data_IF_357643314234
#
_entry.id   IF_357643314234
#
_cell.length_a   1.000
_cell.length_b   1.000
_cell.length_c   1.000
_cell.angle_alpha   90.00
_cell.angle_beta   90.00
_cell.angle_gamma   90.00
#
_symmetry.space_group_name_H-M   'P 1'
#
loop_
_entity.id
_entity.type
_entity.pdbx_description
1 polymer ?
#
# COMPACT_ATOMS: atom_id res chain seq x y z
N UNK A 1 21.26 -11.56 -7.27
CA UNK A 1 20.82 -11.87 -8.36
C UNK A 1 20.76 -10.70 -9.53
N UNK A 2 20.67 -10.98 -10.76
CA UNK A 2 20.59 -9.51 -11.93
C UNK A 2 19.28 -8.88 -11.72
N UNK A 3 19.49 -7.95 -11.45
CA UNK A 3 18.25 -7.11 -11.47
C UNK A 3 17.60 -6.45 -12.49
N UNK A 4 16.17 -6.07 -12.95
CA UNK A 4 16.06 -5.96 -14.23
C UNK A 4 16.94 -4.55 -14.61
N UNK A 5 17.22 -4.41 -15.71
CA UNK A 5 17.18 -3.45 -16.66
C UNK A 5 16.53 -1.93 -16.55
N UNK A 6 17.17 -0.79 -16.01
CA UNK A 6 16.43 -0.17 -15.55
C UNK A 6 15.09 0.37 -16.82
N UNK A 7 15.72 0.07 -17.73
CA UNK A 7 14.20 0.73 -19.36
C UNK A 7 13.46 -0.47 -18.80
N UNK A 8 13.11 -1.76 -18.43
CA UNK A 8 12.47 -2.59 -17.97
C UNK A 8 11.48 -2.14 -16.79
N UNK A 9 12.08 -1.51 -15.88
CA UNK A 9 11.96 -1.15 -14.56
C UNK A 9 10.89 -0.49 -14.83
N UNK A 10 10.94 1.36 -15.69
CA UNK A 10 10.41 2.04 -15.55
C UNK A 10 9.62 1.71 -16.64
N UNK A 11 9.08 0.85 -17.37
CA UNK A 11 8.14 0.35 -18.41
C UNK A 11 6.91 -0.39 -17.66
N UNK A 12 7.62 -1.25 -16.96
CA UNK A 12 7.05 -1.82 -15.49
C UNK A 12 6.12 -1.10 -14.88
N UNK A 13 6.69 -0.03 -14.30
CA UNK A 13 6.08 0.54 -13.20
C UNK A 13 5.02 1.69 -14.06
N UNK A 14 5.27 2.34 -15.48
CA UNK A 14 4.48 2.77 -16.14
C UNK A 14 2.91 1.82 -16.81
N UNK A 15 3.11 0.71 -16.78
CA UNK A 15 2.42 -0.27 -17.02
C UNK A 15 1.40 -0.53 -15.44
N UNK A 16 1.75 -0.67 -14.50
CA UNK A 16 1.44 -0.94 -13.37
C UNK A 16 0.20 0.08 -12.89
N UNK A 17 0.82 1.51 -13.42
CA UNK A 17 -0.05 2.57 -13.19
C UNK A 17 -1.19 2.51 -14.24
N UNK A 18 -0.93 2.33 -15.35
CA UNK A 18 -2.26 2.22 -16.44
C UNK A 18 -2.98 0.96 -16.21
N UNK A 19 -2.40 -0.14 -15.67
CA UNK A 19 -3.32 -1.31 -15.25
C UNK A 19 -4.31 -0.90 -14.27
N UNK A 20 -3.96 0.10 -12.87
CA UNK A 20 -4.20 0.45 -11.70
C UNK A 20 -5.46 1.64 -12.01
N UNK A 21 -5.42 2.26 -13.17
CA UNK A 21 -5.92 3.78 -13.43
C UNK A 21 -7.16 3.16 -14.06
N UNK A 22 -6.75 1.67 -15.04
CA UNK A 22 -7.99 0.64 -15.70
C UNK A 22 -9.25 0.12 -14.88
N UNK A 23 -8.35 -0.44 -13.94
CA UNK A 23 -8.99 -1.79 -13.11
C UNK A 23 -10.14 -0.05 -12.01
N UNK A 24 -9.41 0.96 -11.30
CA UNK A 24 -10.21 1.88 -10.46
C UNK A 24 -10.98 3.17 -11.16
N UNK A 25 -10.92 2.66 -12.52
CA UNK A 25 -12.13 3.40 -13.36
C UNK A 25 -13.41 4.13 -13.19
N UNK A 26 -13.79 5.05 -12.63
CA UNK A 26 -15.09 5.41 -12.42
C UNK A 26 -14.93 5.41 -10.69
N UNK A 27 -14.27 4.84 -10.30
CA UNK A 27 -14.42 4.82 -8.71
C UNK A 27 -13.44 6.47 -8.04
N UNK A 28 -14.43 6.89 -6.91
CA UNK A 28 -13.91 7.75 -6.23
C UNK A 28 -13.33 7.46 -4.73
N UNK A 29 -12.68 8.38 -4.07
CA UNK A 29 -12.36 8.43 -2.98
C UNK A 29 -13.53 8.97 -2.17
N UNK A 30 -13.30 8.74 -1.02
CA UNK A 30 -14.83 9.24 0.45
C UNK A 30 -14.91 10.11 0.15
N UNK A 31 -14.54 11.35 -0.64
CA UNK A 31 -15.21 13.02 -0.70
C UNK A 31 -15.79 12.81 -1.62
N UNK A 32 -16.08 12.15 -2.50
CA UNK A 32 -17.06 11.45 -4.32
C UNK A 32 -16.68 12.56 -4.79
N UNK A 33 -15.23 12.98 -4.98
CA UNK A 33 -14.64 14.05 -5.97
C UNK A 33 -13.50 13.40 -6.32
N UNK A 34 -12.78 13.43 -5.53
CA UNK A 34 -11.18 12.83 -6.14
C UNK A 34 -11.03 11.68 -6.23
N UNK A 35 -10.60 11.23 -7.64
CA UNK A 35 -10.95 10.34 -7.86
C UNK A 35 -9.87 9.01 -7.38
N UNK A 36 -10.08 7.62 -7.61
CA UNK A 36 -9.69 6.80 -7.02
C UNK A 36 -8.48 6.41 -6.97
N UNK A 37 -7.81 6.43 -8.06
CA UNK A 37 -6.35 6.72 -8.55
C UNK A 37 -5.02 7.43 -8.17
N UNK A 38 -5.80 8.57 -7.56
CA UNK A 38 -4.56 9.61 -7.19
C UNK A 38 -4.30 9.25 -5.62
N UNK A 39 -5.11 8.03 -5.25
CA UNK A 39 -4.43 7.54 -3.83
C UNK A 39 -3.23 6.50 -4.19
N UNK A 40 -3.42 5.29 -5.17
CA UNK A 40 -1.93 4.84 -5.45
C UNK A 40 -1.02 5.51 -6.00
N UNK A 41 -1.37 6.58 -7.14
CA UNK A 41 -0.52 7.46 -7.09
C UNK A 41 0.57 7.88 -5.99
N UNK A 42 -0.13 8.54 -4.99
CA UNK A 42 0.43 9.52 -3.69
C UNK A 42 1.66 7.95 -3.08
N UNK A 43 0.41 7.12 -2.94
CA UNK A 43 1.36 5.87 -2.43
C UNK A 43 2.89 5.39 -2.84
N UNK A 44 2.87 5.15 -4.34
CA UNK A 44 3.81 5.11 -4.97
C UNK A 44 4.75 5.82 -5.17
N UNK A 45 4.90 7.37 -5.20
CA UNK A 45 5.39 8.98 -4.40
C UNK A 45 6.15 8.58 -3.55
N UNK A 46 5.34 8.36 -2.57
CA UNK A 46 5.82 8.08 -0.85
C UNK A 46 6.90 7.05 -0.91
N UNK A 47 6.04 5.77 -1.69
CA UNK A 47 7.20 5.03 -1.86
C UNK A 47 8.57 5.17 -2.54
N UNK A 48 8.78 5.77 -3.50
CA UNK A 48 9.97 6.41 -4.44
C UNK A 48 10.63 7.29 -3.12
N UNK A 49 9.85 8.09 -2.65
CA UNK A 49 10.77 8.95 -1.78
C UNK A 49 11.38 8.55 -0.75
N UNK A 50 10.96 7.30 -0.22
CA UNK A 50 11.25 6.55 0.79
C UNK A 50 12.46 5.95 0.68
N UNK A 51 12.97 5.59 -0.29
CA UNK A 51 13.88 5.29 -1.27
C UNK A 51 13.47 3.28 -1.67
N UNK A 52 12.22 3.25 -1.84
CA UNK A 52 11.61 1.85 -2.10
C UNK A 52 12.16 1.34 -3.63
N UNK A 53 12.28 -0.07 -4.31
CA UNK A 53 12.79 -0.52 -5.37
C UNK A 53 11.51 -0.45 -6.38
N UNK A 54 11.89 -0.48 -8.01
CA UNK A 54 10.57 -0.66 -8.35
C UNK A 54 9.32 -1.91 -8.17
N UNK A 55 10.12 -2.81 -7.56
CA UNK A 55 9.00 -4.06 -6.99
C UNK A 55 8.19 -3.17 -6.40
N UNK A 56 8.46 -2.39 -4.81
CA UNK A 56 7.87 -1.74 -4.42
C UNK A 56 6.77 -0.43 -4.85
N UNK A 57 7.31 0.09 -5.55
CA UNK A 57 6.50 0.75 -6.33
C UNK A 57 5.35 0.16 -7.08
N UNK A 58 5.59 -0.49 -8.34
CA UNK A 58 4.71 -1.61 -9.18
C UNK A 58 3.47 -2.01 -7.97
N UNK A 59 3.93 -2.40 -6.74
CA UNK A 59 3.12 -2.72 -5.49
C UNK A 59 2.31 -2.13 -5.19
N UNK A 60 2.78 -0.62 -4.90
CA UNK A 60 1.96 0.22 -4.22
C UNK A 60 0.91 0.55 -5.23
N UNK A 61 1.34 0.94 -6.32
CA UNK A 61 -0.19 1.00 -7.74
C UNK A 61 -1.19 0.03 -7.51
N UNK A 62 -0.53 -1.17 -7.21
CA UNK A 62 -1.54 -2.31 -7.58
C UNK A 62 -1.96 -2.71 -6.13
N UNK A 63 -1.76 -2.19 -5.33
CA UNK A 63 -2.07 -2.88 -3.66
C UNK A 63 -3.49 -2.99 -3.33
N UNK A 64 -5.02 -2.10 -3.67
CA UNK A 64 -5.60 -2.06 -3.17
C UNK A 64 -6.52 -2.68 -4.67
N UNK A 65 -6.18 -3.18 -5.85
CA UNK A 65 -6.86 -3.73 -6.75
C UNK A 65 -7.59 -4.74 -6.32
N UNK A 66 -6.72 -5.32 -6.07
CA UNK A 66 -7.68 -6.66 -5.15
C UNK A 66 -8.50 -6.92 -4.07
N UNK A 67 -8.71 -5.44 -3.50
CA UNK A 67 -9.96 -5.37 -2.19
C UNK A 67 -10.75 -4.41 -2.88
N UNK A 68 -10.90 -3.43 -3.32
CA UNK A 68 -11.55 -2.40 -4.19
C UNK A 68 -11.83 -2.43 -5.45
N UNK A 69 -11.58 -3.45 -6.28
CA UNK A 69 -12.33 -3.67 -7.65
C UNK A 69 -13.01 -5.06 -7.72
N UNK A 70 -13.65 -5.23 -8.80
CA UNK A 70 -14.52 -6.46 -8.90
C UNK A 70 -13.81 -7.63 -8.93
N UNK A 71 -14.06 -8.82 -8.65
CA UNK A 71 -13.29 -10.16 -8.43
C UNK A 71 -12.34 -10.43 -9.44
N UNK A 72 -13.06 -10.31 -10.66
CA UNK A 72 -12.54 -10.59 -11.77
C UNK A 72 -11.22 -9.66 -11.99
N UNK A 73 -10.33 -8.61 -11.47
CA UNK A 73 -9.51 -7.79 -11.25
C UNK A 73 -8.10 -8.72 -10.77
N UNK A 74 -8.64 -9.73 -10.08
CA UNK A 74 -7.83 -10.53 -9.13
C UNK A 74 -7.01 -10.96 -10.16
N UNK A 75 -7.88 -11.55 -10.91
CA UNK A 75 -7.29 -12.64 -11.97
C UNK A 75 -6.07 -12.36 -13.09
N UNK A 76 -7.39 -11.05 -13.29
CA UNK A 76 -6.53 -10.09 -14.59
C UNK A 76 -5.11 -9.43 -14.09
N UNK A 77 -5.24 -8.99 -12.67
CA UNK A 77 -3.91 -8.31 -11.76
C UNK A 77 -2.72 -9.69 -11.81
N UNK A 78 -3.17 -11.02 -11.26
CA UNK A 78 -1.84 -12.17 -11.73
C UNK A 78 -1.74 -12.15 -12.99
N UNK A 79 -2.41 -12.14 -14.14
CA UNK A 79 -2.00 -12.22 -15.39
C UNK A 79 -1.13 -11.29 -15.26
N UNK A 80 -1.33 -9.93 -15.27
CA UNK A 80 -0.60 -8.98 -15.70
C UNK A 80 0.47 -8.88 -15.16
N UNK A 81 0.80 -9.13 -13.79
CA UNK A 81 2.12 -9.31 -13.05
C UNK A 81 2.76 -10.53 -13.39
N UNK A 82 2.35 -11.60 -13.52
CA UNK A 82 3.15 -12.76 -14.62
C UNK A 82 3.56 -12.14 -16.12
N UNK A 83 2.94 -11.54 -16.84
CA UNK A 83 3.98 -10.55 -17.73
C UNK A 83 4.38 -9.63 -17.90
N UNK A 84 4.84 -9.11 -17.09
CA UNK A 84 5.56 -7.87 -16.59
C UNK A 84 6.82 -8.51 -17.50
N UNK A 85 7.71 -7.26 -18.24
CA UNK A 85 9.35 -8.31 -18.43
C UNK A 85 10.47 -7.71 -17.43
N UNK A 86 9.59 -8.30 -16.41
CA UNK A 86 10.86 -8.62 -14.87
C UNK A 86 11.37 -10.11 -14.35
N UNK A 87 11.90 -10.40 -14.30
CA UNK A 87 12.78 -11.75 -13.61
C UNK A 87 11.24 -12.23 -12.87
N UNK A 88 11.34 -13.54 -12.59
CA UNK A 88 10.48 -14.17 -12.27
C UNK A 88 10.22 -14.25 -10.78
N UNK A 89 11.62 -13.76 -10.19
CA UNK A 89 11.59 -13.85 -8.74
C UNK A 89 10.69 -12.31 -8.37
N UNK A 90 11.64 -11.02 -9.23
CA UNK A 90 10.50 -10.02 -8.45
C UNK A 90 8.74 -10.06 -9.18
N UNK A 91 8.20 -10.20 -10.04
CA UNK A 91 7.11 -10.76 -10.30
C UNK A 91 6.64 -12.05 -9.05
N UNK A 92 7.05 -12.88 -8.48
CA UNK A 92 6.38 -13.30 -7.67
C UNK A 92 6.93 -12.56 -6.27
N UNK A 93 7.84 -11.95 -6.31
CA UNK A 93 7.50 -10.69 -4.97
C UNK A 93 6.47 -9.54 -4.72
N UNK A 94 6.37 -9.25 -6.17
CA UNK A 94 5.11 -7.75 -6.43
C UNK A 94 3.75 -8.84 -6.26
N UNK A 95 3.23 -9.67 -6.65
CA UNK A 95 2.27 -10.87 -6.09
C UNK A 95 2.54 -11.40 -4.72
N UNK A 96 3.32 -11.26 -4.44
CA UNK A 96 3.16 -12.18 -2.54
C UNK A 96 3.26 -10.59 -1.62
N UNK A 97 3.74 -8.83 -1.92
CA UNK A 97 3.30 -8.25 -1.25
C UNK A 97 1.96 -7.45 -1.89
N UNK A 98 1.15 -7.82 -3.10
CA UNK A 98 0.01 -7.11 -3.00
C UNK A 98 -0.91 -8.12 -2.23
N UNK A 99 -1.12 -9.80 -2.23
CA UNK A 99 -1.25 -10.43 -1.69
C UNK A 99 -1.29 -10.50 -0.07
N UNK A 100 -0.49 -9.64 0.60
CA UNK A 100 0.11 -9.29 1.92
C UNK A 100 -0.98 -8.28 2.67
N UNK A 101 -0.85 -7.20 1.21
CA UNK A 101 -1.52 -6.61 1.71
C UNK A 101 -3.23 -6.14 1.90
N UNK A 102 -3.42 -7.13 0.61
CA UNK A 102 -5.39 -7.19 0.72
C UNK A 102 -5.54 -7.30 1.48
N UNK A 103 -6.99 -7.10 2.45
CA UNK A 103 -7.57 -7.41 3.02
C UNK A 103 -8.49 -8.04 3.29
N UNK A 104 -8.75 -9.31 4.16
CA UNK A 104 -9.49 -10.75 3.51
C UNK A 104 -10.71 -10.51 3.80
N UNK A 105 -11.57 -10.86 2.98
CA UNK A 105 -13.46 -10.07 3.10
C UNK A 105 -14.05 -10.95 3.87
N UNK A 106 -13.66 -12.30 4.29
CA UNK A 106 -13.85 -13.45 4.83
C UNK A 106 -13.66 -12.89 6.51
N UNK A 107 -13.11 -12.28 7.20
CA UNK A 107 -12.35 -11.96 8.47
C UNK A 107 -13.70 -10.88 8.59
N UNK A 108 -14.67 -10.87 9.75
CA UNK A 108 -15.14 -10.22 10.28
C UNK A 108 -14.98 -9.10 11.20
N UNK A 109 -15.39 -7.78 10.97
CA UNK A 109 -14.38 -6.48 11.65
C UNK A 109 -13.09 -5.99 11.40
N UNK A 110 -13.00 -4.58 11.19
CA UNK A 110 -12.65 -3.64 10.26
C UNK A 110 -11.09 -4.07 11.42
N UNK A 111 -10.75 -4.17 12.48
CA UNK A 111 -9.32 -4.57 13.05
C UNK A 111 -8.85 -5.63 13.27
N UNK A 112 -10.02 -6.48 13.01
CA UNK A 112 -9.53 -7.93 12.76
C UNK A 112 -8.67 -8.53 11.37
N UNK A 113 -9.31 -7.77 10.43
CA UNK A 113 -8.98 -7.66 9.16
C UNK A 113 -7.34 -6.71 9.03
N UNK A 114 -7.88 -5.87 9.51
CA UNK A 114 -6.13 -5.21 10.04
C UNK A 114 -4.83 -6.36 10.48
N UNK A 115 -5.46 -6.59 11.38
CA UNK A 115 -4.42 -7.98 12.15
C UNK A 115 -4.07 -8.50 11.36
N UNK A 116 -4.87 -9.24 10.84
CA UNK A 116 -4.84 -10.49 9.76
C UNK A 116 -3.20 -9.82 8.53
N UNK A 117 -3.88 -8.79 8.25
CA UNK A 117 -3.04 -8.08 7.03
C UNK A 117 -1.51 -8.08 7.84
N UNK A 118 -1.40 -7.58 9.01
CA UNK A 118 -0.36 -7.06 9.56
C UNK A 118 0.53 -8.17 9.50
N UNK A 119 -0.24 -9.21 10.09
CA UNK A 119 0.55 -10.67 10.23
C UNK A 119 1.33 -11.17 8.73
N UNK A 120 -0.07 -11.19 7.74
CA UNK A 120 0.99 -11.68 6.50
C UNK A 120 1.97 -10.61 5.92
N UNK A 121 2.10 -9.22 6.39
CA UNK A 121 3.06 -8.60 6.38
C UNK A 121 4.40 -8.75 6.84
N UNK A 122 4.15 -9.24 8.06
CA UNK A 122 5.56 -9.61 9.03
C UNK A 122 5.95 -11.15 8.07
N UNK A 123 5.14 -11.44 7.41
CA UNK A 123 5.83 -12.96 6.92
C UNK A 123 5.95 -12.75 5.06
N UNK A 124 5.51 -11.39 4.62
CA UNK A 124 5.90 -11.18 3.36
C UNK A 124 7.67 -10.67 3.03
N UNK A 125 7.72 -10.25 1.49
CA UNK A 125 8.80 -9.37 1.39
C UNK A 125 9.03 -8.01 2.25
N UNK A 126 10.21 -8.03 2.34
CA UNK A 126 10.23 -6.57 3.69
C UNK A 126 9.65 -5.25 2.33
N UNK A 127 9.68 -4.75 1.90
CA UNK A 127 8.84 -3.81 0.83
C UNK A 127 7.36 -3.56 1.15
N UNK A 128 6.89 -4.95 1.72
CA UNK A 128 5.16 -4.87 2.03
C UNK A 128 4.97 -3.96 3.07
N UNK A 129 6.33 -4.15 4.09
CA UNK A 129 6.22 -3.05 5.26
C UNK A 129 6.21 -2.00 4.80
N UNK A 130 7.39 -1.04 4.15
CA UNK A 130 7.16 0.27 3.31
C UNK A 130 5.48 0.70 2.18
N UNK A 131 5.44 -0.03 2.02
CA UNK A 131 4.10 0.10 1.33
C UNK A 131 3.10 0.42 2.22
N UNK A 132 2.52 -0.40 3.01
CA UNK A 132 1.69 -0.69 4.06
C UNK A 132 2.04 0.73 5.29
N UNK A 133 3.30 1.15 5.74
CA UNK A 133 3.55 2.41 5.94
C UNK A 133 2.79 3.89 5.15
N UNK A 134 3.18 3.68 3.74
CA UNK A 134 2.79 4.96 2.76
C UNK A 134 1.13 4.79 2.42
N UNK A 135 0.62 3.59 2.44
CA UNK A 135 -1.02 2.92 2.59
C UNK A 135 -1.40 4.48 3.52
N UNK A 136 -0.71 3.65 4.61
CA UNK A 136 -1.26 4.43 6.05
C UNK A 136 -0.97 6.11 6.03
N UNK A 137 -0.10 6.99 6.14
CA UNK A 137 0.24 8.22 5.68
C UNK A 137 -0.78 8.64 4.59
N UNK A 138 -1.10 8.14 3.45
CA UNK A 138 -1.74 8.78 2.64
C UNK A 138 -3.60 9.02 3.06
N UNK A 139 -3.60 7.61 3.60
CA UNK A 139 -5.07 7.50 4.54
C UNK A 139 -5.44 8.34 5.46
N UNK A 140 -4.03 8.59 6.18
CA UNK A 140 -4.27 9.37 7.75
C UNK A 140 -4.62 10.71 7.18
N UNK A 141 -3.45 11.38 6.11
CA UNK A 141 -3.96 12.63 5.29
C UNK A 141 -5.22 13.08 5.32
N UNK A 142 -6.48 11.83 4.46
CA UNK A 142 -7.18 11.93 3.61
C UNK A 142 -8.05 11.69 4.93
N UNK A 143 -8.20 11.36 6.04
CA UNK A 143 -8.86 11.51 7.08
C UNK A 143 -8.77 12.79 8.48
N UNK A 144 -7.66 13.84 7.78
CA UNK A 144 -7.68 15.08 8.87
C UNK A 144 -9.13 15.95 8.94
N UNK A 145 -9.63 15.92 7.73
CA UNK A 145 -10.52 16.80 7.94
C UNK A 145 -12.37 15.61 7.95
N UNK A 146 -12.29 15.12 8.82
CA UNK A 146 -13.13 13.78 9.34
C UNK A 146 -13.67 14.17 10.09
N UNK A 147 -14.90 13.40 10.48
CA UNK A 147 -15.87 13.08 11.82
C UNK A 147 -14.74 12.89 12.78
N UNK A 148 -15.35 12.98 13.91
CA UNK A 148 -14.17 12.13 15.11
C UNK A 148 -13.99 11.15 15.44
N UNK A 149 -15.39 10.05 15.29
CA UNK A 149 -15.80 8.93 15.29
C UNK A 149 -14.43 8.32 14.28
N UNK A 150 -14.94 8.73 13.25
CA UNK A 150 -13.62 8.16 12.01
C UNK A 150 -12.37 8.39 12.24
N UNK A 151 -11.80 9.54 12.64
CA UNK A 151 -10.46 9.92 12.81
C UNK A 151 -10.33 8.97 14.10
N UNK A 152 -11.14 9.09 15.27
CA UNK A 152 -10.54 8.04 16.41
C UNK A 152 -10.17 6.70 16.15
N UNK A 153 -10.89 6.30 14.70
CA UNK A 153 -10.50 4.45 14.45
C UNK A 153 -9.52 4.80 13.67
N UNK A 154 -9.25 5.81 13.07
CA UNK A 154 -7.87 5.78 12.21
C UNK A 154 -6.35 6.05 13.45
N UNK A 155 -6.43 6.86 14.48
CA UNK A 155 -5.73 7.05 14.97
C UNK A 155 -4.94 5.58 15.69
N UNK A 156 -6.54 5.01 16.10
CA UNK A 156 -6.24 3.67 16.83
C UNK A 156 -5.46 2.49 15.50
N UNK A 157 -5.86 2.37 14.65
CA UNK A 157 -5.42 1.49 13.50
C UNK A 157 -4.13 2.16 13.41
N UNK A 158 -3.98 3.24 13.06
CA UNK A 158 -2.14 3.69 13.07
C UNK A 158 -1.17 3.33 14.37
N UNK A 159 -1.79 3.51 15.48
CA UNK A 159 -0.84 3.16 16.75
C UNK A 159 -0.55 1.73 16.76
N UNK A 160 -1.79 0.71 16.03
CA UNK A 160 -1.22 -0.61 15.81
C UNK A 160 -0.39 -1.23 14.80
N UNK A 161 -0.68 -0.70 13.64
CA UNK A 161 0.81 -0.15 12.61
C UNK A 161 1.84 0.06 12.69
N UNK A 162 2.08 0.61 13.76
CA UNK A 162 3.62 1.81 14.58
C UNK A 162 4.33 0.56 15.34
N UNK A 163 3.02 0.13 15.69
CA UNK A 163 3.48 -0.75 17.10
C UNK A 163 4.10 -2.41 16.60
N UNK A 164 3.22 -2.83 15.44
CA UNK A 164 3.88 -3.88 15.11
C UNK A 164 5.06 -4.24 13.77
N UNK A 165 5.00 -2.71 13.33
CA UNK A 165 6.07 -2.91 12.10
C UNK A 165 7.31 -2.23 12.33
N UNK A 166 7.37 -1.11 13.73
CA UNK A 166 8.29 -0.09 13.78
C UNK A 166 9.75 -0.96 13.71
N UNK A 167 9.94 -2.44 14.50
CA UNK A 167 11.14 -2.97 14.61
C UNK A 167 11.31 -3.79 13.19
N UNK A 168 10.56 -3.98 12.26
CA UNK A 168 10.85 -4.54 11.16
C UNK A 168 10.55 -3.42 10.14
N UNK A 169 10.55 -2.07 10.31
CA UNK A 169 10.54 -0.95 9.23
C UNK A 169 11.92 -0.82 9.57
N UNK A 170 12.86 -0.97 11.00
CA UNK A 170 14.39 -0.47 11.47
C UNK A 170 15.05 -1.16 10.61
N UNK A 171 14.82 -2.61 11.15
CA UNK A 171 15.68 -3.43 10.59
C UNK A 171 15.84 -3.63 8.79
N UNK A 172 14.68 -3.17 8.26
CA UNK A 172 15.15 -2.88 6.65
C UNK A 172 15.21 -2.01 6.04
N UNK A 173 15.72 -0.90 7.04
CA UNK A 173 16.29 0.61 6.66
C UNK A 173 14.87 1.57 6.37
N UNK A 174 13.42 1.50 6.66
CA UNK A 174 12.63 2.02 5.94
C UNK A 174 11.81 2.91 7.22
N UNK A 175 13.29 3.04 8.84
CA UNK A 175 13.09 3.95 9.64
C UNK A 175 12.35 5.35 9.24
N UNK A 176 12.46 6.02 8.62
CA UNK A 176 12.37 7.32 7.65
C UNK A 176 10.90 7.49 7.06
N UNK A 177 10.72 6.87 6.91
CA UNK A 177 8.35 6.15 6.38
C UNK A 177 8.30 5.80 7.83
N UNK A 178 8.38 5.50 8.45
CA UNK A 178 7.76 5.29 10.15
C UNK A 178 8.05 6.23 10.83
N UNK A 179 9.03 6.98 10.84
CA UNK A 179 9.07 8.35 11.30
C UNK A 179 7.84 9.54 10.59
N UNK A 180 7.97 9.49 9.50
CA UNK A 180 7.11 10.48 9.14
C UNK A 180 5.21 10.03 9.66
N UNK A 181 5.60 9.02 9.45
CA UNK A 181 4.05 8.14 10.09
C UNK A 181 3.94 9.16 11.55
N UNK A 182 4.68 8.72 12.11
CA UNK A 182 4.75 9.38 13.79
C UNK A 182 4.27 10.08 13.82
N UNK A 183 4.96 11.16 13.09
CA UNK A 183 5.02 12.65 13.28
C UNK A 183 3.53 12.74 12.76
N UNK A 184 2.94 12.85 11.52
CA UNK A 184 1.78 12.89 11.18
C UNK A 184 0.62 12.69 11.77
N UNK A 185 1.30 11.53 12.84
CA UNK A 185 -0.29 11.23 13.73
C UNK A 185 0.24 11.46 15.08
N UNK A 186 0.91 12.06 15.43
CA UNK A 186 1.81 12.58 16.67
C UNK A 186 0.99 14.09 16.80
N UNK A 187 1.21 14.95 15.80
CA UNK A 187 1.31 16.04 15.03
C UNK A 187 -0.13 16.71 14.60
N UNK A 188 -1.10 15.78 14.78
CA UNK A 188 -2.67 16.10 15.14
C UNK A 188 -3.11 16.37 16.45
N UNK A 189 -3.99 17.37 16.22
CA UNK A 189 -3.88 17.68 17.63
C UNK A 189 -4.93 17.15 18.18
N UNK A 190 -4.80 16.56 19.71
CA UNK A 190 -5.74 15.69 20.32
C UNK A 190 -6.91 16.55 20.80
N UNK A 191 -7.81 16.51 19.78
CA UNK A 191 -9.09 17.44 19.67
C UNK A 191 -9.79 16.68 21.27
N UNK A 192 -9.89 17.80 22.39
CA UNK A 192 -10.11 17.02 23.53
C UNK A 192 -11.60 17.00 23.64
#
# INVERSE_FOLDING_TARGET
>A
MDTAPAALQFFSIKSAADHASVAHKGQCRKDRRTPYIVHPARVAGYVSMFGGSHVAIISAWLHDVYEDCSPEWISLTDSFVAALPLPGDEQREIAAIVAALTKKNTIIGKPARLSDSIGRILDAPPEATLVKICDRIDNFLDTACRDGRVRKRYLISTDEIIDRLSVRADIYGYEKAMDALKEIRYASPKNG
#
